data_IF_320041446093
#
_entry.id   IF_320041446093
#
_cell.length_a   1.000
_cell.length_b   1.000
_cell.length_c   1.000
_cell.angle_alpha   90.00
_cell.angle_beta   90.00
_cell.angle_gamma   90.00
#
_symmetry.space_group_name_H-M   'P 1'
#
loop_
_entity.id
_entity.type
_entity.pdbx_description
1 polymer ?
#
# COMPACT_ATOMS: atom_id res chain seq x y z
N UNK A 1 46.10 42.25 -11.95
CA UNK A 1 45.45 40.89 -10.75
C UNK A 1 44.27 40.52 -11.85
N UNK A 2 43.83 39.08 -12.58
CA UNK A 2 43.17 39.08 -13.61
C UNK A 2 42.01 38.09 -13.15
N UNK A 3 41.25 38.38 -13.25
CA UNK A 3 39.75 37.88 -12.30
C UNK A 3 39.70 36.95 -13.86
N UNK A 4 39.50 35.31 -13.47
CA UNK A 4 38.89 34.14 -14.47
C UNK A 4 37.42 34.15 -13.83
N UNK A 5 36.54 34.80 -14.98
CA UNK A 5 35.42 34.74 -14.60
C UNK A 5 35.23 32.79 -15.40
N UNK A 6 34.89 32.16 -14.79
CA UNK A 6 34.72 31.00 -15.44
C UNK A 6 32.88 30.90 -16.31
N UNK A 7 33.00 30.85 -17.37
CA UNK A 7 31.46 30.73 -18.65
C UNK A 7 30.73 29.91 -18.02
N UNK A 8 29.77 29.69 -17.71
CA UNK A 8 29.01 28.28 -17.85
C UNK A 8 28.62 27.60 -18.84
N UNK A 9 29.32 28.53 -20.22
CA UNK A 9 29.15 27.76 -21.53
C UNK A 9 30.20 26.80 -22.45
N UNK A 10 30.85 26.51 -21.25
CA UNK A 10 31.73 25.36 -21.74
C UNK A 10 31.62 24.17 -21.24
N UNK A 11 30.43 23.53 -20.94
CA UNK A 11 30.27 22.26 -19.94
C UNK A 11 29.24 21.23 -21.22
N UNK A 12 29.16 22.00 -22.67
CA UNK A 12 28.39 21.42 -23.05
C UNK A 12 28.67 21.20 -24.53
N UNK A 13 29.89 20.81 -25.25
CA UNK A 13 30.57 20.56 -25.92
C UNK A 13 31.68 19.68 -26.15
N UNK A 14 31.57 18.44 -26.09
CA UNK A 14 32.78 17.34 -26.31
C UNK A 14 31.88 15.93 -25.59
N UNK A 15 30.93 15.15 -26.78
CA UNK A 15 31.11 14.53 -26.97
C UNK A 15 30.09 14.17 -28.36
N UNK A 16 30.62 13.88 -29.51
CA UNK A 16 30.13 13.80 -30.29
C UNK A 16 31.15 12.31 -31.20
N UNK A 17 31.03 11.54 -30.81
CA UNK A 17 31.34 10.11 -31.69
C UNK A 17 30.60 8.85 -31.31
N UNK A 18 30.36 8.37 -32.74
CA UNK A 18 29.65 7.18 -33.16
C UNK A 18 29.97 5.95 -31.99
N UNK A 19 28.60 5.08 -32.13
CA UNK A 19 28.55 4.58 -31.28
C UNK A 19 27.14 3.47 -31.92
N UNK A 20 27.24 1.90 -32.43
CA UNK A 20 26.27 1.09 -33.16
C UNK A 20 24.64 1.19 -31.32
N UNK A 21 24.01 1.43 -32.43
CA UNK A 21 22.90 0.58 -30.67
C UNK A 21 23.15 -0.57 -30.60
N UNK A 22 23.84 -0.82 -29.29
CA UNK A 22 23.71 -2.14 -28.31
C UNK A 22 22.41 -1.66 -27.42
N UNK A 23 21.59 -2.45 -27.90
CA UNK A 23 20.76 -2.77 -26.90
C UNK A 23 21.01 -2.92 -25.56
N UNK A 24 20.98 -2.15 -24.97
CA UNK A 24 21.42 -3.01 -23.31
C UNK A 24 20.20 -2.99 -22.67
N UNK A 25 20.05 -4.73 -22.95
CA UNK A 25 19.54 -5.44 -21.78
C UNK A 25 19.65 -5.00 -20.06
N UNK A 26 18.67 -4.11 -19.93
CA UNK A 26 18.76 -3.95 -17.95
C UNK A 26 18.91 -5.16 -17.87
N UNK A 27 20.24 -5.75 -16.53
CA UNK A 27 20.35 -6.09 -16.01
C UNK A 27 19.24 -6.73 -15.32
N UNK A 28 18.53 -7.51 -15.05
CA UNK A 28 17.21 -7.94 -14.11
C UNK A 28 18.06 -7.79 -12.45
N UNK A 29 17.75 -6.71 -12.14
CA UNK A 29 18.43 -6.51 -10.75
C UNK A 29 17.24 -7.60 -9.76
N UNK A 30 18.14 -8.29 -9.42
CA UNK A 30 17.74 -9.21 -8.43
C UNK A 30 17.70 -8.62 -7.38
N UNK A 31 16.38 -7.61 -7.04
CA UNK A 31 16.26 -7.18 -5.90
C UNK A 31 15.58 -8.62 -5.30
N UNK A 32 16.95 -8.84 -4.00
CA UNK A 32 17.00 -9.63 -2.95
C UNK A 32 15.50 -9.24 -1.94
N UNK A 33 14.66 -9.90 -2.28
CA UNK A 33 13.86 -9.56 -1.08
C UNK A 33 14.07 -9.61 0.33
N UNK A 34 14.08 -8.24 0.65
CA UNK A 34 14.44 -8.02 1.94
C UNK A 34 13.29 -8.94 2.70
N UNK A 35 14.03 -9.75 3.46
CA UNK A 35 13.28 -10.87 4.91
C UNK A 35 12.06 -9.90 4.81
N UNK A 36 10.79 -9.93 4.72
CA UNK A 36 9.50 -9.84 5.34
C UNK A 36 9.88 -10.02 6.79
N UNK A 37 9.63 -8.64 7.17
CA UNK A 37 10.02 -9.53 9.08
C UNK A 37 8.40 -9.64 9.63
N UNK A 38 7.99 -10.86 9.05
CA UNK A 38 6.58 -11.19 9.55
C UNK A 38 6.52 -11.57 11.33
N UNK A 39 5.97 -10.29 11.48
CA UNK A 39 5.37 -10.78 13.17
C UNK A 39 4.07 -12.12 13.01
N UNK A 40 5.16 -13.22 13.51
CA UNK A 40 4.18 -14.24 13.56
C UNK A 40 3.50 -14.47 14.27
N UNK A 41 2.34 -14.10 14.56
CA UNK A 41 1.31 -14.87 15.09
C UNK A 41 1.33 -16.16 14.66
N UNK A 42 1.18 -16.97 15.78
CA UNK A 42 1.24 -18.51 15.77
C UNK A 42 -0.39 -18.61 15.11
N UNK A 43 -0.37 -18.32 14.15
CA UNK A 43 -2.05 -19.14 13.36
C UNK A 43 -1.53 -19.75 12.46
N UNK A 44 -2.05 -21.10 13.21
CA UNK A 44 -1.89 -22.26 12.74
C UNK A 44 -1.25 -22.57 11.57
N UNK A 45 -0.36 -23.28 10.53
CA UNK A 45 -0.24 -23.30 9.16
C UNK A 45 -0.40 -25.06 9.10
N UNK A 46 -1.19 -25.21 7.71
CA UNK A 46 -1.96 -26.06 7.66
C UNK A 46 -0.81 -27.22 7.23
N UNK A 47 -1.13 -28.10 8.06
CA UNK A 47 -0.06 -29.11 7.55
C UNK A 47 -0.27 -29.69 5.81
N UNK A 48 0.76 -29.70 5.06
CA UNK A 48 0.88 -30.39 3.65
C UNK A 48 1.01 -31.92 3.96
N UNK A 49 -0.10 -32.05 2.51
CA UNK A 49 -0.16 -33.34 2.44
C UNK A 49 1.26 -34.28 2.26
N UNK A 50 1.42 -35.48 2.94
CA UNK A 50 2.24 -36.08 2.45
C UNK A 50 2.27 -36.79 0.96
N UNK A 51 1.76 -36.24 -0.07
CA UNK A 51 1.31 -36.48 -1.27
C UNK A 51 1.71 -35.44 -2.35
N UNK A 52 1.10 -35.47 -3.65
CA UNK A 52 1.42 -34.65 -4.37
C UNK A 52 0.59 -33.37 -4.15
N UNK A 53 1.01 -31.84 -3.87
CA UNK A 53 -0.09 -30.31 -3.66
C UNK A 53 -0.64 -29.78 -4.90
N UNK A 54 -1.72 -30.13 -4.91
CA UNK A 54 -2.80 -29.79 -6.41
C UNK A 54 -2.87 -28.43 -5.84
N UNK A 55 -2.06 -27.51 -6.68
CA UNK A 55 -2.53 -26.43 -6.41
C UNK A 55 -2.99 -25.24 -7.91
N UNK A 56 -4.49 -24.95 -7.33
CA UNK A 56 -4.79 -24.15 -8.48
C UNK A 56 -4.53 -22.60 -8.67
N UNK A 57 -4.13 -22.05 -10.18
CA UNK A 57 -4.00 -20.64 -10.56
C UNK A 57 -5.38 -20.24 -10.60
N UNK A 58 -5.82 -19.15 -10.44
CA UNK A 58 -6.81 -18.30 -11.19
C UNK A 58 -6.64 -16.76 -11.61
N UNK A 59 -5.52 -16.62 -10.89
CA UNK A 59 -4.59 -15.36 -11.40
C UNK A 59 -3.96 -15.34 -12.51
N UNK A 60 -3.50 -14.41 -13.63
CA UNK A 60 -3.53 -13.76 -14.69
C UNK A 60 -1.95 -14.24 -14.23
N UNK A 61 -1.29 -15.41 -15.08
CA UNK A 61 0.63 -15.27 -15.00
C UNK A 61 0.88 -15.78 -16.22
N UNK A 62 2.45 -15.18 -16.43
CA UNK A 62 2.98 -15.53 -17.54
C UNK A 62 3.56 -17.17 -17.35
N UNK A 63 4.21 -17.74 -18.26
CA UNK A 63 4.72 -19.22 -18.68
C UNK A 63 5.56 -19.46 -17.49
N UNK A 64 6.80 -17.97 -17.50
CA UNK A 64 7.83 -17.71 -16.69
C UNK A 64 7.14 -17.58 -14.66
N UNK A 65 6.55 -17.30 -15.15
CA UNK A 65 5.83 -16.72 -13.25
C UNK A 65 5.35 -18.32 -12.97
N UNK A 66 4.51 -19.08 -13.58
CA UNK A 66 3.86 -20.05 -13.44
C UNK A 66 5.11 -21.40 -13.07
N UNK A 67 6.21 -21.04 -14.10
CA UNK A 67 7.35 -21.99 -13.76
C UNK A 67 8.50 -21.58 -12.27
N UNK A 68 8.18 -20.40 -12.31
CA UNK A 68 8.90 -19.75 -10.90
C UNK A 68 8.16 -20.46 -9.87
N UNK A 69 6.54 -20.66 -9.78
CA UNK A 69 5.87 -21.25 -8.62
C UNK A 69 5.89 -22.60 -8.22
N UNK A 70 5.78 -23.17 -9.82
CA UNK A 70 6.18 -24.83 -9.94
C UNK A 70 7.11 -25.39 -9.33
N UNK A 71 8.41 -24.79 -9.42
CA UNK A 71 9.33 -25.25 -9.49
C UNK A 71 10.50 -24.84 -7.21
N UNK A 72 9.06 -23.74 -7.06
CA UNK A 72 9.58 -23.74 -5.61
C UNK A 72 9.01 -24.81 -4.83
N UNK A 73 8.18 -25.34 -4.84
CA UNK A 73 7.64 -26.45 -3.49
C UNK A 73 8.17 -27.83 -4.10
N UNK A 74 8.61 -28.79 -3.40
CA UNK A 74 8.68 -30.44 -4.08
C UNK A 74 7.19 -30.69 -4.01
N UNK A 75 6.53 -31.98 -4.86
CA UNK A 75 5.65 -32.26 -5.17
C UNK A 75 4.59 -31.41 -5.46
N UNK A 76 4.73 -30.29 -6.07
CA UNK A 76 3.57 -29.10 -6.10
C UNK A 76 2.90 -29.35 -7.93
N UNK A 77 2.12 -29.93 -7.79
CA UNK A 77 1.21 -30.12 -9.45
C UNK A 77 0.33 -28.38 -9.12
N UNK A 78 1.05 -27.65 -9.67
CA UNK A 78 0.34 -26.42 -10.27
C UNK A 78 -0.50 -26.14 -11.46
N UNK A 79 -1.91 -26.04 -11.31
CA UNK A 79 -2.32 -25.93 -12.36
C UNK A 79 -2.97 -24.50 -12.59
N UNK A 80 -2.58 -24.13 -14.00
CA UNK A 80 -3.54 -22.60 -14.10
C UNK A 80 -4.84 -22.72 -14.85
N UNK A 81 -5.62 -22.39 -14.25
CA UNK A 81 -7.19 -22.31 -14.73
C UNK A 81 -8.11 -20.99 -15.54
N UNK A 82 -8.45 -21.28 -16.50
CA UNK A 82 -8.57 -20.29 -17.40
C UNK A 82 -10.19 -19.27 -17.44
N UNK A 83 -11.00 -20.59 -16.53
CA UNK A 83 -12.20 -20.12 -16.36
C UNK A 83 -13.17 -20.83 -15.32
N UNK A 84 -14.44 -20.12 -14.49
CA UNK A 84 -14.94 -20.81 -13.47
C UNK A 84 -15.32 -21.87 -13.76
N UNK A 85 -15.45 -22.18 -14.76
CA UNK A 85 -16.22 -23.76 -15.61
C UNK A 85 -15.47 -24.59 -14.86
N UNK A 86 -14.06 -24.08 -15.22
CA UNK A 86 -12.51 -25.37 -15.17
C UNK A 86 -12.56 -25.18 -13.62
N UNK A 87 -12.57 -24.12 -12.64
CA UNK A 87 -12.11 -24.13 -11.39
C UNK A 87 -12.95 -25.07 -10.74
N UNK A 88 -14.25 -24.89 -11.34
CA UNK A 88 -15.15 -25.86 -10.43
C UNK A 88 -15.29 -27.30 -10.85
N UNK A 89 -14.44 -27.87 -11.98
CA UNK A 89 -14.83 -29.05 -12.35
C UNK A 89 -13.30 -29.39 -11.78
N UNK A 90 -12.35 -28.65 -11.35
CA UNK A 90 -10.77 -29.43 -10.75
C UNK A 90 -10.80 -28.78 -9.66
N UNK A 91 -11.46 -28.15 -8.93
CA UNK A 91 -11.43 -27.75 -7.37
C UNK A 91 -11.64 -28.43 -6.21
N UNK A 92 -12.14 -29.70 -6.68
CA UNK A 92 -12.74 -30.59 -5.39
C UNK A 92 -11.47 -31.53 -5.23
N UNK A 93 -10.65 -31.48 -6.00
CA UNK A 93 -9.23 -32.52 -4.92
C UNK A 93 -8.35 -31.12 -4.80
N UNK A 94 -8.43 -30.00 -4.59
CA UNK A 94 -7.28 -29.54 -4.86
C UNK A 94 -7.07 -28.49 -3.45
N UNK A 95 -5.71 -28.89 -3.01
CA UNK A 95 -5.22 -28.41 -1.34
C UNK A 95 -4.82 -26.92 -1.23
N UNK A 96 -4.36 -26.08 -2.30
CA UNK A 96 -4.28 -24.92 -2.24
C UNK A 96 -4.91 -24.01 -3.57
N UNK A 97 -5.36 -22.90 -3.37
CA UNK A 97 -5.47 -22.06 -4.53
C UNK A 97 -5.21 -20.76 -4.75
N UNK A 98 -4.46 -19.86 -5.62
CA UNK A 98 -3.43 -18.72 -5.55
C UNK A 98 -4.29 -17.54 -7.16
N UNK A 99 -5.35 -16.68 -6.39
CA UNK A 99 -6.30 -16.06 -6.54
C UNK A 99 -8.14 -16.25 -6.43
N UNK A 100 -8.65 -15.35 -7.64
CA UNK A 100 -9.99 -15.22 -7.09
C UNK A 100 -10.81 -16.74 -6.97
N UNK A 101 -11.88 -17.17 -5.75
CA UNK A 101 -12.27 -18.06 -5.78
C UNK A 101 -13.59 -17.59 -5.42
N UNK A 102 -14.61 -18.33 -6.37
CA UNK A 102 -16.51 -17.80 -6.12
C UNK A 102 -17.01 -19.29 -5.02
N UNK A 103 -17.59 -18.20 -4.74
CA UNK A 103 -19.08 -19.13 -3.66
C UNK A 103 -19.27 -20.77 -3.94
N UNK A 104 -19.45 -20.96 -5.08
CA UNK A 104 -20.05 -21.93 -5.49
C UNK A 104 -19.03 -22.73 -5.82
N UNK A 105 -17.88 -22.62 -6.50
CA UNK A 105 -16.87 -23.16 -6.71
C UNK A 105 -15.83 -23.78 -5.05
N UNK A 106 -16.10 -22.78 -4.52
CA UNK A 106 -15.41 -22.75 -2.65
C UNK A 106 -16.46 -23.67 -2.05
N UNK A 107 -17.87 -24.07 -2.36
CA UNK A 107 -18.87 -25.29 -2.04
C UNK A 107 -18.19 -26.61 -2.49
N UNK A 108 -17.95 -26.68 -3.48
CA UNK A 108 -17.35 -27.76 -4.18
C UNK A 108 -15.55 -28.26 -3.61
N UNK A 109 -15.09 -27.52 -2.82
CA UNK A 109 -13.37 -27.74 -2.93
C UNK A 109 -13.83 -28.64 -1.50
N UNK A 110 -13.59 -29.59 -1.28
CA UNK A 110 -13.54 -30.90 -0.63
C UNK A 110 -12.24 -31.18 0.27
N UNK A 111 -10.45 -30.55 -0.28
CA UNK A 111 -9.71 -30.57 -0.03
C UNK A 111 -8.79 -29.47 0.52
N UNK A 112 -9.49 -28.50 0.28
CA UNK A 112 -8.69 -26.92 0.37
C UNK A 112 -8.09 -26.78 1.47
N UNK A 113 -7.00 -26.43 1.66
CA UNK A 113 -6.61 -26.25 3.30
C UNK A 113 -5.64 -24.64 2.98
N UNK A 114 -5.37 -24.27 1.67
CA UNK A 114 -4.70 -23.20 1.54
C UNK A 114 -5.41 -22.10 0.54
N UNK A 115 -5.89 -20.81 0.90
CA UNK A 115 -6.25 -19.62 -0.09
C UNK A 115 -5.35 -18.40 -0.33
N UNK A 116 -4.27 -17.72 -0.97
CA UNK A 116 -3.74 -17.16 -1.66
C UNK A 116 -4.40 -15.94 -2.18
N UNK A 117 -4.66 -14.92 -1.32
CA UNK A 117 -5.64 -13.75 -1.94
C UNK A 117 -4.86 -12.81 -2.59
N UNK A 118 -5.15 -12.21 -3.83
CA UNK A 118 -4.30 -11.68 -4.59
C UNK A 118 -4.47 -10.17 -4.27
N UNK A 119 -5.47 -9.36 -3.21
CA UNK A 119 -5.22 -8.10 -2.68
C UNK A 119 -4.60 -8.14 -1.53
N UNK A 120 -4.61 -6.77 -0.72
CA UNK A 120 -4.32 -6.90 0.91
C UNK A 120 -5.06 -6.83 1.71
N UNK A 121 -6.36 -6.19 1.15
CA UNK A 121 -7.80 -5.86 1.88
C UNK A 121 -8.40 -6.95 1.75
N UNK A 122 -9.22 -7.80 2.55
CA UNK A 122 -10.16 -8.56 2.78
C UNK A 122 -11.68 -8.48 2.80
N UNK A 123 -12.01 -6.93 3.09
CA UNK A 123 -13.39 -6.58 3.47
C UNK A 123 -14.41 -6.72 2.51
N UNK A 124 -13.99 -7.27 1.04
CA UNK A 124 -14.63 -7.26 0.08
C UNK A 124 -15.41 -8.90 -0.28
N UNK A 125 -14.27 -9.91 0.79
CA UNK A 125 -14.01 -11.30 0.45
C UNK A 125 -15.78 -11.56 0.66
N UNK A 126 -16.51 -12.66 0.33
CA UNK A 126 -17.14 -13.20 0.33
C UNK A 126 -17.35 -13.86 1.70
N UNK A 127 -18.32 -14.09 2.38
CA UNK A 127 -18.47 -14.44 3.88
C UNK A 127 -18.30 -16.32 3.88
N UNK A 128 -18.49 -16.70 2.86
CA UNK A 128 -18.44 -18.47 2.85
C UNK A 128 -16.85 -18.24 2.72
N UNK A 129 -15.86 -17.73 2.02
CA UNK A 129 -14.59 -17.55 2.19
C UNK A 129 -13.98 -17.08 3.65
N UNK A 130 -14.46 -16.33 4.02
CA UNK A 130 -14.12 -15.90 5.29
C UNK A 130 -14.20 -16.90 6.50
N UNK A 131 -15.45 -17.90 6.40
CA UNK A 131 -15.63 -19.12 7.64
C UNK A 131 -15.33 -20.04 6.70
N UNK A 132 -14.53 -19.99 5.77
CA UNK A 132 -14.04 -21.63 5.43
C UNK A 132 -12.89 -21.80 6.06
N UNK A 133 -12.90 -23.13 6.66
CA UNK A 133 -11.64 -23.42 7.19
C UNK A 133 -9.92 -23.68 7.07
N UNK A 134 -10.53 -23.61 5.86
CA UNK A 134 -8.92 -23.29 5.27
C UNK A 134 -8.36 -22.21 5.30
N UNK A 135 -6.69 -21.93 5.54
CA UNK A 135 -5.72 -20.98 6.04
C UNK A 135 -5.94 -19.83 4.40
N UNK A 136 -5.92 -18.42 5.04
CA UNK A 136 -6.43 -17.62 3.66
C UNK A 136 -4.96 -17.03 3.85
N UNK A 137 -4.11 -16.20 3.35
CA UNK A 137 -3.14 -15.18 2.61
C UNK A 137 -3.26 -14.11 2.15
N UNK A 138 -2.89 -13.23 2.13
CA UNK A 138 -3.13 -11.81 1.65
C UNK A 138 -1.69 -11.52 0.88
N UNK A 139 -2.29 -10.04 0.39
CA UNK A 139 -0.63 -9.57 -0.52
C UNK A 139 -0.82 -8.00 0.69
N UNK A 140 -0.59 -8.10 1.46
CA UNK A 140 -0.12 -7.47 2.98
C UNK A 140 1.79 -6.92 2.35
N UNK A 141 1.96 -5.83 2.37
CA UNK A 141 3.38 -5.44 2.21
C UNK A 141 3.93 -5.38 0.95
N UNK A 142 3.15 -6.19 -0.38
CA UNK A 142 3.11 -6.52 -1.64
C UNK A 142 3.32 -4.99 -2.35
N UNK A 143 2.38 -4.46 -1.78
CA UNK A 143 1.99 -2.82 -2.16
C UNK A 143 2.56 -1.70 -1.17
N UNK A 144 3.29 -1.92 -0.57
CA UNK A 144 3.74 -1.44 0.66
C UNK A 144 4.56 -0.04 0.37
N UNK A 145 5.46 -0.38 -0.77
CA UNK A 145 6.61 0.49 -1.03
C UNK A 145 5.64 1.61 -2.19
N UNK A 146 5.24 1.15 -2.92
CA UNK A 146 4.21 2.38 -3.85
C UNK A 146 3.40 2.93 -3.40
N UNK A 147 2.64 3.05 -2.59
CA UNK A 147 1.61 3.19 -1.65
C UNK A 147 2.33 4.48 -1.05
N UNK A 148 3.77 4.39 -0.13
CA UNK A 148 4.14 5.44 0.59
C UNK A 148 5.04 5.78 -0.34
N UNK A 149 4.96 5.74 -1.63
CA UNK A 149 5.73 6.50 -2.57
C UNK A 149 4.65 7.96 -2.86
N UNK A 150 3.08 7.40 -2.61
CA UNK A 150 1.56 7.91 -3.10
C UNK A 150 1.61 9.15 -1.96
N UNK A 151 1.40 8.39 -0.68
CA UNK A 151 1.25 9.11 0.05
C UNK A 151 2.47 10.02 0.77
N UNK A 152 3.68 9.76 0.11
CA UNK A 152 4.63 11.22 0.29
C UNK A 152 4.60 12.50 -0.81
N UNK A 153 4.54 11.62 -1.90
CA UNK A 153 3.85 12.53 -3.27
C UNK A 153 2.70 13.25 -2.83
N UNK A 154 1.44 13.31 -2.08
CA UNK A 154 0.67 13.85 -1.74
C UNK A 154 1.01 14.65 -0.81
N UNK A 155 1.47 14.37 -0.12
CA UNK A 155 1.89 15.00 1.47
C UNK A 155 3.35 16.47 0.91
N UNK A 156 4.17 15.76 -0.17
CA UNK A 156 4.92 17.01 -1.12
C UNK A 156 4.37 18.04 -1.53
N UNK A 157 3.22 17.82 -2.53
CA UNK A 157 2.49 17.88 -3.31
C UNK A 157 1.42 19.43 -2.79
N UNK A 158 0.59 19.17 -1.96
CA UNK A 158 0.32 19.38 -0.31
C UNK A 158 1.31 20.99 0.15
N UNK A 159 2.36 20.90 0.72
CA UNK A 159 3.53 21.26 1.68
C UNK A 159 4.22 21.98 0.61
N UNK A 160 4.19 21.33 -0.92
CA UNK A 160 5.14 22.59 -1.75
C UNK A 160 4.18 23.80 -2.53
N UNK A 161 2.80 23.63 -2.61
CA UNK A 161 2.13 24.23 -3.01
C UNK A 161 1.80 23.50 -4.88
N UNK A 162 2.07 22.63 -4.89
CA UNK A 162 2.10 22.42 -6.73
C UNK A 162 0.66 22.25 -7.02
N UNK A 163 -0.68 21.69 -6.53
CA UNK A 163 -1.79 21.14 -6.79
C UNK A 163 -2.53 22.85 -6.79
N UNK A 164 -2.32 23.63 -5.88
CA UNK A 164 -3.08 25.24 -5.69
C UNK A 164 -2.32 26.25 -6.33
N UNK A 165 -1.14 26.30 -6.52
CA UNK A 165 -0.22 27.33 -7.85
C UNK A 165 0.91 26.60 -9.16
N UNK A 166 1.58 25.79 -8.64
CA UNK A 166 2.62 25.57 -9.45
C UNK A 166 1.80 24.74 -11.20
N UNK A 167 0.60 24.18 -10.84
CA UNK A 167 0.07 23.48 -11.73
C UNK A 167 -0.84 24.13 -12.39
N UNK A 168 -1.47 25.03 -11.87
CA UNK A 168 -3.01 25.86 -12.47
C UNK A 168 -1.88 27.03 -12.92
N UNK A 169 -0.75 27.64 -12.64
CA UNK A 169 0.22 28.92 -13.51
C UNK A 169 0.59 28.25 -14.36
N UNK A 170 1.09 26.89 -14.43
CA UNK A 170 1.80 25.87 -15.63
C UNK A 170 0.77 26.41 -17.05
N UNK A 171 -0.50 25.90 -16.51
CA UNK A 171 -1.54 25.34 -17.40
C UNK A 171 -1.90 26.68 -18.20
N UNK A 172 -1.65 27.94 -17.26
CA UNK A 172 -2.16 29.44 -17.57
C UNK A 172 -1.04 30.13 -18.40
N UNK A 173 0.34 28.88 -18.22
CA UNK A 173 1.47 30.11 -19.18
C UNK A 173 1.37 31.48 -17.84
N UNK A 174 1.57 31.26 -16.77
CA UNK A 174 2.01 32.12 -15.49
C UNK A 174 3.13 32.04 -14.85
N UNK A 175 4.12 33.22 -15.20
CA UNK A 175 5.35 32.89 -13.78
C UNK A 175 4.93 33.20 -13.14
N UNK A 176 4.12 32.56 -11.71
CA UNK A 176 3.73 32.98 -10.46
C UNK A 176 4.83 33.11 -9.41
N UNK A 177 4.99 34.32 -9.18
CA UNK A 177 6.00 34.81 -7.74
C UNK A 177 5.20 34.53 -6.82
N UNK A 178 4.09 34.62 -6.46
CA UNK A 178 3.23 34.62 -4.84
C UNK A 178 2.34 33.33 -4.88
N UNK A 179 2.82 32.51 -3.40
CA UNK A 179 2.04 31.56 -3.32
C UNK A 179 0.27 31.37 -2.88
N UNK A 180 -0.36 31.03 -3.32
CA UNK A 180 -1.80 31.46 -2.41
C UNK A 180 -1.96 30.39 -1.58
N UNK A 181 -1.26 29.46 -0.81
CA UNK A 181 -1.02 28.72 0.12
C UNK A 181 0.31 28.66 0.87
N UNK A 182 0.58 28.59 2.81
CA UNK A 182 2.01 28.78 2.92
C UNK A 182 2.70 27.86 2.16
N UNK A 183 3.86 27.84 1.85
CA UNK A 183 4.85 26.64 1.70
C UNK A 183 5.84 25.96 2.90
N UNK A 184 5.57 25.20 3.09
CA UNK A 184 5.99 24.39 4.33
C UNK A 184 7.14 23.29 3.94
N UNK A 185 8.23 23.35 4.30
CA UNK A 185 8.74 22.48 4.34
C UNK A 185 8.69 21.08 5.27
N UNK A 186 8.79 19.85 4.73
CA UNK A 186 8.42 18.45 5.64
C UNK A 186 9.38 18.23 6.73
N UNK A 187 11.07 18.86 6.32
CA UNK A 187 12.00 18.63 6.93
C UNK A 187 12.10 18.61 8.47
N UNK A 188 12.37 17.87 9.79
CA UNK A 188 12.29 17.97 11.02
C UNK A 188 10.65 18.50 11.63
N UNK A 189 9.46 18.14 10.67
CA UNK A 189 8.36 18.14 11.06
C UNK A 189 7.68 16.59 11.66
N UNK A 190 6.89 16.74 12.17
CA UNK A 190 6.23 15.16 12.85
C UNK A 190 5.04 14.45 12.27
N UNK A 191 5.25 13.05 11.73
CA UNK A 191 4.35 12.21 11.37
C UNK A 191 3.17 11.35 12.12
N UNK A 192 2.24 11.27 12.04
CA UNK A 192 1.33 10.29 12.46
C UNK A 192 1.05 9.50 12.20
N UNK A 193 0.86 8.09 11.89
CA UNK A 193 0.76 6.76 11.58
C UNK A 193 -0.19 6.48 12.22
N UNK A 194 -1.16 6.43 11.38
CA UNK A 194 -2.30 5.56 12.32
C UNK A 194 -2.52 4.35 11.41
N UNK A 195 -2.05 2.83 11.98
CA UNK A 195 -1.88 1.68 11.31
C UNK A 195 0.11 1.48 11.18
N UNK A 196 0.46 0.81 11.85
CA UNK A 196 1.93 0.61 11.46
C UNK A 196 2.11 -1.03 10.96
N UNK A 197 1.43 -1.07 9.84
CA UNK A 197 1.57 -2.29 9.21
C UNK A 197 2.85 -1.97 8.05
N UNK A 198 2.62 -2.62 7.12
CA UNK A 198 3.14 -2.56 5.68
C UNK A 198 3.94 -1.28 5.16
N UNK A 199 2.59 0.00 4.79
CA UNK A 199 2.66 0.85 4.64
C UNK A 199 2.82 1.87 5.15
N UNK A 200 2.46 1.57 6.65
CA UNK A 200 3.00 2.57 7.53
C UNK A 200 4.30 2.36 7.76
N UNK A 201 5.18 1.08 7.88
CA UNK A 201 6.22 0.92 8.24
C UNK A 201 7.38 1.29 6.90
N UNK A 202 7.11 1.70 5.93
CA UNK A 202 7.47 2.05 4.91
C UNK A 202 7.64 3.33 4.49
N UNK A 203 6.45 4.23 5.07
CA UNK A 203 6.33 5.89 5.21
C UNK A 203 7.17 5.83 6.28
N UNK A 204 7.31 5.63 7.34
CA UNK A 204 7.99 5.62 8.56
C UNK A 204 9.63 5.72 8.10
N UNK A 205 10.17 5.02 7.42
CA UNK A 205 11.50 4.78 6.99
C UNK A 205 12.05 5.40 6.46
N UNK A 206 10.88 6.37 4.97
CA UNK A 206 11.07 6.88 4.53
C UNK A 206 11.33 8.30 4.65
N UNK A 207 10.56 8.59 5.83
CA UNK A 207 10.54 10.14 5.80
C UNK A 207 11.51 10.39 7.34
N UNK A 208 11.51 9.62 7.91
CA UNK A 208 12.83 9.36 9.07
C UNK A 208 14.55 9.23 8.55
N UNK A 209 14.32 8.55 7.61
CA UNK A 209 15.70 8.83 6.70
C UNK A 209 16.09 9.48 5.61
N UNK A 210 15.13 10.25 4.73
CA UNK A 210 14.53 11.34 4.26
C UNK A 210 14.49 12.94 4.70
N UNK A 211 14.00 13.11 5.38
CA UNK A 211 13.17 13.98 5.45
C UNK A 211 13.65 14.12 7.25
N UNK A 212 14.43 13.88 8.08
CA UNK A 212 14.38 13.76 9.52
C UNK A 212 13.16 13.89 10.13
N UNK A 213 12.13 13.55 9.54
CA UNK A 213 10.82 13.65 10.38
C UNK A 213 10.74 12.59 11.83
N UNK A 214 9.94 13.30 13.21
CA UNK A 214 9.99 12.39 14.02
C UNK A 214 8.68 11.62 13.76
N UNK A 215 9.08 10.53 13.42
CA UNK A 215 7.57 9.65 13.54
C UNK A 215 7.05 8.96 14.86
N UNK A 216 5.25 9.51 14.98
CA UNK A 216 4.79 8.81 15.89
C UNK A 216 4.16 7.86 15.05
N UNK A 217 3.47 6.90 15.94
CA UNK A 217 2.30 6.03 15.10
C UNK A 217 1.59 5.22 16.54
N UNK A 218 0.26 4.89 15.65
CA UNK A 218 -0.77 3.96 16.73
C UNK A 218 -0.91 2.54 15.62
N UNK A 219 -0.54 0.96 16.40
CA UNK A 219 -1.22 0.47 15.70
C UNK A 219 -1.94 -0.83 17.25
N UNK A 220 -2.96 -1.43 16.84
CA UNK A 220 -3.92 -2.44 17.91
C UNK A 220 -2.54 -3.38 18.18
N UNK A 221 -2.16 -3.83 17.29
CA UNK A 221 -0.90 -5.46 17.68
C UNK A 221 0.29 -4.68 18.12
N UNK A 222 0.91 -5.27 19.12
CA UNK A 222 1.93 -5.38 19.74
C UNK A 222 2.85 -5.49 19.13
N UNK A 223 3.72 -4.66 18.38
CA UNK A 223 4.90 -4.12 17.20
C UNK A 223 5.85 -4.68 18.01
N UNK A 224 6.81 -4.49 17.80
CA UNK A 224 7.83 -4.51 18.35
C UNK A 224 8.74 -3.07 17.17
N UNK A 225 8.97 -2.06 18.35
CA UNK A 225 9.13 -0.34 17.93
C UNK A 225 10.40 -0.34 17.30
N UNK A 226 10.43 0.10 15.70
CA UNK A 226 12.09 0.35 15.34
C UNK A 226 12.67 1.28 15.84
N UNK A 227 14.07 1.59 15.52
CA UNK A 227 15.12 2.65 16.05
C UNK A 227 14.69 3.82 15.72
N UNK A 228 14.20 4.10 14.15
CA UNK A 228 13.67 5.05 13.59
C UNK A 228 12.19 5.60 13.92
N UNK A 229 11.57 5.05 14.96
CA UNK A 229 10.03 5.51 15.55
C UNK A 229 10.47 6.29 16.82
N UNK A 230 9.73 7.64 17.21
CA UNK A 230 9.85 7.90 18.52
C UNK A 230 8.99 6.94 19.25
N UNK A 231 7.59 6.74 18.90
CA UNK A 231 6.76 6.64 19.49
C UNK A 231 6.00 5.44 19.05
N UNK A 232 5.74 4.29 19.52
CA UNK A 232 4.47 3.32 18.96
C UNK A 232 3.52 3.00 20.08
N UNK A 233 2.69 3.06 19.86
CA UNK A 233 1.27 2.80 21.26
C UNK A 233 0.01 2.41 20.16
N UNK A 234 -0.84 2.35 21.61
CA UNK A 234 -2.12 1.62 21.11
C UNK A 234 -3.44 3.19 20.50
N UNK A 235 -3.88 2.12 19.81
CA UNK A 235 -5.06 3.72 19.18
C UNK A 235 -5.67 4.38 20.17
N UNK A 236 -6.26 4.15 21.44
CA UNK A 236 -6.44 5.00 22.40
C UNK A 236 -5.55 6.58 22.41
N UNK A 237 -4.35 6.13 21.57
CA UNK A 237 -3.67 8.13 21.92
C UNK A 237 -3.73 8.73 20.32
N UNK A 238 -4.64 8.27 19.80
CA UNK A 238 -4.71 9.14 18.40
C UNK A 238 -4.95 10.60 18.25
N UNK A 239 -5.96 11.05 19.56
CA UNK A 239 -6.19 12.22 19.59
C UNK A 239 -5.14 12.70 19.99
N UNK A 240 -4.73 12.35 21.00
CA UNK A 240 -3.12 12.82 21.29
C UNK A 240 -2.09 13.35 20.45
N UNK A 241 -1.85 11.96 19.88
CA UNK A 241 -1.17 12.15 19.02
C UNK A 241 -1.38 13.08 17.56
N UNK A 242 -2.82 13.58 17.06
CA UNK A 242 -3.33 14.41 16.40
C UNK A 242 -3.06 15.75 16.52
N UNK A 243 -2.99 15.85 17.58
CA UNK A 243 -2.55 17.40 17.99
C UNK A 243 -0.60 17.33 18.01
N UNK A 244 -0.32 16.60 17.98
CA UNK A 244 1.53 16.84 17.70
C UNK A 244 1.88 16.75 16.21
N UNK A 245 0.75 16.34 15.49
CA UNK A 245 1.46 16.21 13.90
C UNK A 245 1.42 17.02 12.95
N UNK A 246 2.27 17.08 11.81
CA UNK A 246 2.11 18.15 10.95
C UNK A 246 1.51 17.50 9.88
N UNK A 247 1.87 15.98 9.72
CA UNK A 247 0.96 15.15 8.76
C UNK A 247 0.70 13.60 9.61
N UNK A 248 -0.65 13.60 9.34
CA UNK A 248 -1.62 12.74 9.66
C UNK A 248 -1.78 11.54 8.67
N UNK A 249 -1.49 10.10 8.88
CA UNK A 249 -1.80 9.08 7.49
C UNK A 249 -2.23 8.39 8.04
N UNK A 250 -3.32 7.46 7.56
CA UNK A 250 -4.52 6.65 7.28
C UNK A 250 -3.90 5.39 6.28
N UNK A 251 -3.19 4.34 7.51
CA UNK A 251 -2.27 3.25 7.01
C UNK A 251 -3.61 1.84 7.61
N UNK A 252 -4.49 2.57 7.99
CA UNK A 252 -5.01 0.81 9.21
C UNK A 252 -6.25 0.58 7.78
N UNK A 253 -6.47 -0.68 7.97
CA UNK A 253 -7.16 -1.30 7.71
C UNK A 253 -8.90 -1.40 7.60
N UNK A 254 -9.75 -1.25 6.99
CA UNK A 254 -11.09 -0.93 7.28
C UNK A 254 -11.88 -2.25 8.01
N UNK A 255 -11.85 -1.93 8.84
CA UNK A 255 -12.57 -3.09 10.33
C UNK A 255 -13.77 -2.12 11.04
N UNK A 256 -14.70 -3.06 11.82
CA UNK A 256 -15.66 -2.10 12.60
C UNK A 256 -15.37 -1.05 13.58
N UNK A 257 -14.03 -1.42 13.81
CA UNK A 257 -13.44 -0.47 15.34
C UNK A 257 -12.81 0.94 14.16
N UNK A 258 -12.52 0.42 13.13
CA UNK A 258 -11.82 2.10 12.17
C UNK A 258 -12.93 2.75 11.29
N UNK A 259 -14.41 2.11 11.35
CA UNK A 259 -15.30 3.10 10.61
C UNK A 259 -15.55 4.56 11.17
N UNK A 260 -15.32 5.29 9.81
CA UNK A 260 -15.34 6.88 10.15
C UNK A 260 -14.41 7.57 11.91
N UNK A 261 -12.91 6.52 11.89
CA UNK A 261 -11.98 6.59 12.63
C UNK A 261 -11.55 8.29 12.90
N UNK A 262 -11.46 8.62 11.23
CA UNK A 262 -11.00 10.16 11.26
C UNK A 262 -12.30 10.89 11.14
N UNK A 263 -12.65 11.46 12.35
CA UNK A 263 -14.23 12.10 12.10
C UNK A 263 -13.58 13.53 12.55
N UNK A 264 -14.69 14.47 13.15
CA UNK A 264 -14.82 15.78 13.64
C UNK A 264 -13.72 15.69 15.33
N UNK A 265 -13.68 14.88 15.73
CA UNK A 265 -12.62 15.02 17.17
C UNK A 265 -11.52 15.04 16.87
N UNK A 266 -11.09 14.14 15.46
CA UNK A 266 -9.63 14.05 15.27
C UNK A 266 -9.58 15.27 14.43
N UNK A 267 -9.76 15.61 13.75
CA UNK A 267 -9.78 17.24 12.78
C UNK A 267 -9.56 18.21 13.45
N UNK A 268 -10.35 18.38 14.22
CA UNK A 268 -10.50 19.45 15.43
C UNK A 268 -9.08 19.48 16.22
N UNK A 269 -8.55 17.85 16.82
CA UNK A 269 -7.03 17.99 17.55
C UNK A 269 -6.26 18.27 16.67
N UNK A 270 -6.05 18.03 15.51
CA UNK A 270 -4.80 18.77 14.21
C UNK A 270 -4.29 20.29 14.15
N UNK A 271 -3.24 20.05 13.49
CA UNK A 271 -2.66 21.43 14.09
C UNK A 271 -3.44 22.49 12.73
N UNK A 272 -4.03 23.33 12.77
CA UNK A 272 -4.73 24.39 11.28
C UNK A 272 -3.18 24.20 10.36
N UNK A 273 -2.16 23.79 10.36
CA UNK A 273 -0.84 23.50 9.31
C UNK A 273 -0.97 22.18 8.86
N UNK A 274 -2.10 21.59 9.64
CA UNK A 274 -1.27 19.92 9.50
C UNK A 274 -2.16 19.49 7.87
N UNK A 275 -1.60 18.60 7.45
CA UNK A 275 -2.02 17.89 6.08
C UNK A 275 -2.73 16.12 6.76
N UNK A 276 -3.95 16.17 6.18
CA UNK A 276 -4.38 14.33 6.45
C UNK A 276 -3.70 13.57 4.89
N UNK A 277 -3.99 12.25 5.11
CA UNK A 277 -3.70 11.99 3.88
C UNK A 277 -4.18 10.35 4.27
N UNK A 278 -4.73 9.98 3.32
CA UNK A 278 -5.77 8.84 3.22
C UNK A 278 -5.21 7.65 2.07
N UNK A 279 -4.45 6.98 2.22
CA UNK A 279 -4.15 5.87 1.57
C UNK A 279 -4.30 4.31 2.08
N UNK A 280 -5.43 3.99 2.49
CA UNK A 280 -6.11 2.92 3.35
C UNK A 280 -7.72 2.30 3.03
N UNK A 281 -8.64 3.02 3.14
CA UNK A 281 -9.92 2.61 2.72
C UNK A 281 -10.96 4.10 2.79
N UNK A 282 -11.51 4.39 1.96
CA UNK A 282 -12.43 6.03 2.31
C UNK A 282 -13.27 6.01 3.53
N UNK A 283 -13.69 4.52 4.03
CA UNK A 283 -14.80 4.31 5.34
C UNK A 283 -14.25 4.39 6.28
N UNK A 284 -12.95 4.83 6.60
CA UNK A 284 -12.27 5.44 7.43
C UNK A 284 -12.30 6.82 7.76
N UNK A 285 -13.08 7.60 6.83
CA UNK A 285 -12.98 8.67 7.02
C UNK A 285 -14.44 9.14 6.69
N UNK A 286 -14.91 9.99 8.03
CA UNK A 286 -15.86 10.88 8.33
C UNK A 286 -15.89 11.98 6.78
N UNK A 287 -16.36 11.73 5.70
CA UNK A 287 -15.94 12.89 4.43
C UNK A 287 -16.68 14.02 4.58
N UNK A 288 -17.98 14.03 5.62
CA UNK A 288 -18.22 15.45 5.53
C UNK A 288 -17.90 16.52 6.99
N UNK A 289 -17.24 15.56 7.32
CA UNK A 289 -16.38 15.97 8.48
C UNK A 289 -15.04 16.51 8.21
N UNK A 290 -14.00 15.73 7.01
CA UNK A 290 -13.21 16.36 6.37
C UNK A 290 -13.96 17.97 5.46
N UNK A 291 -14.69 17.45 4.77
CA UNK A 291 -15.45 18.99 3.87
C UNK A 291 -15.18 20.19 5.10
N UNK A 292 -16.18 19.81 6.02
CA UNK A 292 -16.15 20.71 6.99
C UNK A 292 -14.81 21.70 7.28
N UNK A 293 -14.02 20.48 8.03
CA UNK A 293 -12.64 20.65 7.79
C UNK A 293 -11.36 21.47 7.13
N UNK A 294 -11.98 21.36 5.80
CA UNK A 294 -10.97 21.54 5.31
C UNK A 294 -11.26 23.39 4.50
N UNK A 295 -12.86 23.54 4.50
CA UNK A 295 -13.76 24.74 4.63
C UNK A 295 -13.33 25.80 5.12
N UNK A 296 -13.17 25.38 6.63
CA UNK A 296 -13.19 26.28 8.00
C UNK A 296 -11.35 26.42 7.86
N UNK A 297 -10.67 25.66 7.03
CA UNK A 297 -9.07 25.58 7.53
C UNK A 297 -9.09 25.33 9.50
N UNK A 298 -9.52 24.22 9.43
CA UNK A 298 -9.10 22.91 10.66
C UNK A 298 -7.97 22.73 10.71
N UNK A 299 -7.90 22.16 9.15
CA UNK A 299 -5.95 21.93 8.55
C UNK A 299 -5.66 22.07 7.48
N UNK A 300 -4.51 22.34 7.24
CA UNK A 300 -3.89 22.85 5.90
C UNK A 300 -4.85 22.26 4.19
N UNK A 301 -4.84 20.82 4.22
CA UNK A 301 -4.99 20.28 2.99
C UNK A 301 -5.39 18.72 3.41
N UNK A 302 -5.93 18.32 2.72
CA UNK A 302 -5.69 16.64 2.10
C UNK A 302 -5.71 15.81 1.31
N UNK A 303 -5.23 14.70 0.67
CA UNK A 303 -5.01 13.81 0.32
C UNK A 303 -5.46 12.37 -0.06
N UNK A 304 -5.95 11.94 -0.86
CA UNK A 304 -6.96 11.01 -0.52
C UNK A 304 -6.94 10.23 -2.01
N UNK A 305 -6.18 8.75 -1.56
CA UNK A 305 -6.49 8.17 -3.07
C UNK A 305 -7.44 7.17 -2.79
N UNK A 306 -8.59 7.39 -1.67
CA UNK A 306 -9.71 6.52 -1.53
C UNK A 306 -10.44 7.13 -0.81
N UNK A 307 -12.11 6.99 -1.33
CA UNK A 307 -13.00 7.63 -1.04
C UNK A 307 -14.27 6.71 -0.65
N UNK A 308 -15.33 7.36 -0.50
CA UNK A 308 -16.99 6.70 0.31
C UNK A 308 -17.62 7.22 -0.56
N UNK A 309 -18.41 7.04 -1.42
CA UNK A 309 -18.48 5.73 -2.50
C UNK A 309 -17.14 5.53 -3.32
N UNK A 310 -16.73 4.69 -4.25
CA UNK A 310 -15.69 4.77 -5.40
C UNK A 310 -16.38 4.06 -6.43
N UNK A 311 -16.57 5.06 -8.03
CA UNK A 311 -15.88 5.82 -7.83
C UNK A 311 -16.76 7.46 -6.91
N UNK A 312 -15.96 8.46 -6.55
CA UNK A 312 -16.30 9.65 -5.76
C UNK A 312 -17.40 9.98 -7.30
N UNK A 313 -18.57 10.59 -6.66
CA UNK A 313 -20.07 11.00 -7.63
C UNK A 313 -19.22 12.19 -7.82
N UNK A 314 -19.62 13.08 -9.23
CA UNK A 314 -19.38 13.99 -9.80
C UNK A 314 -19.60 15.69 -8.66
N UNK A 315 -21.12 15.62 -8.51
CA UNK A 315 -21.56 16.53 -7.34
C UNK A 315 -20.87 16.52 -5.89
N UNK A 316 -19.94 15.63 -5.43
CA UNK A 316 -19.53 15.34 -3.81
C UNK A 316 -19.23 16.54 -3.64
N UNK A 317 -19.00 17.34 -2.50
CA UNK A 317 -18.38 18.05 -1.75
C UNK A 317 -16.87 18.30 -2.18
N UNK A 318 -16.11 16.84 -1.77
CA UNK A 318 -15.04 17.06 -1.63
C UNK A 318 -14.66 17.45 -3.20
N UNK A 319 -14.86 17.47 -4.49
CA UNK A 319 -14.53 18.39 -5.27
C UNK A 319 -14.27 20.17 -5.18
N UNK A 320 -15.13 20.35 -4.48
CA UNK A 320 -15.02 21.90 -4.07
C UNK A 320 -14.07 22.46 -3.07
N UNK A 321 -13.49 21.72 -2.63
CA UNK A 321 -12.65 21.80 -0.73
C UNK A 321 -10.91 22.17 -1.66
N UNK A 322 -11.03 23.42 -0.76
CA UNK A 322 -9.85 24.14 -0.83
C UNK A 322 -8.45 22.87 -0.06
N UNK A 323 -7.53 23.07 -1.08
CA UNK A 323 -6.23 22.19 -0.80
C UNK A 323 -6.04 20.85 -0.88
N UNK A 324 -7.38 20.40 -1.59
CA UNK A 324 -7.27 18.85 -1.33
C UNK A 324 -6.70 18.15 -3.20
N UNK A 325 -6.16 16.67 -2.85
CA UNK A 325 -5.81 15.56 -3.95
C UNK A 325 -6.38 14.95 -3.62
N UNK A 326 -6.80 14.24 -4.84
CA UNK A 326 -7.79 13.33 -4.56
C UNK A 326 -7.48 12.46 -6.04
N UNK A 327 -7.00 10.98 -5.78
CA UNK A 327 -6.38 9.79 -6.84
C UNK A 327 -7.37 9.25 -6.53
N UNK A 328 -7.50 8.05 -8.18
CA UNK A 328 -8.24 7.08 -8.54
C UNK A 328 -8.20 5.42 -7.24
N UNK A 329 -7.75 5.49 -6.16
CA UNK A 329 -7.64 4.49 -5.97
C UNK A 329 -6.23 3.56 -6.66
N UNK A 330 -5.54 4.35 -6.89
CA UNK A 330 -4.74 3.75 -8.08
C UNK A 330 -3.08 3.92 -6.88
N UNK A 331 -2.96 3.96 -5.62
CA UNK A 331 -1.44 4.31 -5.18
C UNK A 331 -0.64 2.89 -5.11
N UNK A 332 -1.77 1.66 -5.91
CA UNK A 332 -1.23 0.52 -5.27
C UNK A 332 -0.49 0.20 -6.83
N UNK A 333 -0.60 0.78 -7.67
CA UNK A 333 -0.13 0.36 -8.97
C UNK A 333 1.25 0.96 -9.17
N UNK A 334 1.99 -0.07 -9.91
CA UNK A 334 3.33 0.27 -10.29
C UNK A 334 3.86 -1.27 -10.71
N UNK A 335 4.92 -1.03 -11.86
CA UNK A 335 5.83 -2.42 -12.92
C UNK A 335 5.87 -3.24 -11.76
N UNK A 336 6.95 -2.80 -10.68
CA UNK A 336 6.71 -4.11 -10.25
C UNK A 336 5.62 -4.70 -9.04
N UNK A 337 4.97 -4.03 -9.30
CA UNK A 337 3.56 -4.93 -8.16
C UNK A 337 3.36 -6.41 -8.68
N UNK A 338 4.02 -6.71 -9.99
CA UNK A 338 3.90 -8.10 -10.47
C UNK A 338 4.75 -9.17 -9.85
N UNK A 339 6.06 -8.76 -10.15
CA UNK A 339 7.37 -8.96 -9.50
C UNK A 339 7.25 -9.51 -7.83
N UNK A 340 6.57 -8.65 -7.17
CA UNK A 340 6.65 -8.25 -5.63
C UNK A 340 5.41 -9.36 -5.27
N UNK A 341 4.12 -9.73 -6.24
CA UNK A 341 2.97 -10.74 -5.78
C UNK A 341 3.59 -11.94 -6.21
N UNK A 342 4.38 -12.57 -7.35
CA UNK A 342 4.75 -13.17 -7.69
C UNK A 342 6.00 -13.88 -6.96
N UNK A 343 7.00 -13.45 -6.29
CA UNK A 343 8.03 -13.43 -5.21
C UNK A 343 7.23 -13.38 -4.00
N UNK A 344 6.27 -13.46 -3.31
CA UNK A 344 5.37 -13.66 -2.00
C UNK A 344 4.76 -14.75 -2.17
N UNK A 345 4.03 -15.25 -3.40
CA UNK A 345 3.00 -16.25 -3.85
C UNK A 345 4.31 -17.28 -3.89
N UNK A 346 5.69 -17.39 -4.83
CA UNK A 346 6.39 -18.42 -5.04
C UNK A 346 7.17 -19.18 -3.40
N UNK A 347 7.52 -17.41 -2.69
CA UNK A 347 7.58 -17.86 -1.20
C UNK A 347 6.84 -18.80 -0.42
N UNK A 348 5.36 -18.44 -0.47
CA UNK A 348 4.41 -19.18 0.10
C UNK A 348 4.29 -20.61 -0.57
N UNK A 349 4.41 -21.19 -1.52
CA UNK A 349 4.50 -22.52 -1.87
C UNK A 349 5.21 -23.32 -1.45
N UNK A 350 6.69 -22.55 -1.30
CA UNK A 350 8.26 -23.29 -1.04
C UNK A 350 7.75 -23.68 0.21
N UNK A 351 6.86 -22.63 1.73
CA UNK A 351 6.53 -22.98 3.31
C UNK A 351 5.57 -24.05 3.50
N UNK A 352 4.86 -23.87 2.41
CA UNK A 352 3.28 -24.74 2.30
C UNK A 352 4.35 -26.35 1.96
N UNK A 353 4.89 -26.38 1.20
CA UNK A 353 5.04 -27.82 0.86
C UNK A 353 5.99 -28.22 1.64
N UNK A 354 6.97 -26.86 2.36
CA UNK A 354 8.18 -27.53 3.35
C UNK A 354 7.50 -27.50 4.76
N UNK A 355 6.35 -27.57 4.74
CA UNK A 355 5.35 -27.55 6.11
C UNK A 355 5.92 -26.73 7.29
N UNK A 356 6.50 -25.32 6.39
CA UNK A 356 6.80 -23.83 7.26
C UNK A 356 5.55 -23.16 7.39
N UNK A 357 5.37 -22.32 8.24
CA UNK A 357 4.43 -21.21 8.38
C UNK A 357 4.35 -20.49 7.19
N UNK A 358 3.26 -20.03 6.49
CA UNK A 358 3.09 -19.39 5.57
C UNK A 358 2.68 -17.76 5.71
N UNK A 359 3.51 -17.11 5.14
CA UNK A 359 3.50 -15.54 5.22
C UNK A 359 2.55 -14.82 4.95
N UNK A 360 1.61 -13.55 5.51
CA UNK A 360 0.55 -12.82 5.63
C UNK A 360 -0.69 -14.08 5.89
N UNK A 361 -0.47 -14.26 7.30
CA UNK A 361 -2.06 -15.26 7.20
C UNK A 361 -2.62 -13.64 7.96
N UNK A 362 -4.25 -14.15 7.51
CA UNK A 362 -5.20 -13.11 7.57
C UNK A 362 -6.01 -13.89 8.59
N UNK A 363 -5.89 -13.03 9.75
CA UNK A 363 -7.03 -13.21 10.89
C UNK A 363 -8.22 -12.95 10.58
N UNK A 364 -9.03 -14.20 10.17
CA UNK A 364 -10.32 -14.40 9.92
C UNK A 364 -11.39 -13.50 10.86
N UNK A 365 -10.94 -13.25 12.20
CA UNK A 365 -12.09 -12.86 13.35
C UNK A 365 -11.57 -11.12 12.91
N UNK A 366 -10.63 -10.77 12.98
CA UNK A 366 -10.24 -9.09 13.12
C UNK A 366 -10.16 -8.63 11.55
N UNK A 367 -10.52 -9.41 10.43
CA UNK A 367 -10.52 -9.15 9.27
C UNK A 367 -9.42 -8.61 8.42
N UNK A 368 -7.92 -9.13 8.80
CA UNK A 368 -7.06 -8.50 8.67
C UNK A 368 -5.79 -8.85 8.77
#
# INVERSE_FOLDING_TARGET
MSQNTLSRRNFMTGIAVGGTAATLASPAVAVAAEPVVTATYPLATPAASAGPIKMLCTHKVSAAEEQQMRSAGKNVDFVVVGSRAELKAKIADAEAIFGPVDADSLAAAKKLKWIQHTAAGVEVLPKELMEHPSVLTNMQRVYAPVIAESALGMALSLARGLVQDSFPNFKARKWGTESSVPLVDLYHKTIGLVGFGGIGTEIARRVHYGFEMKVLAVDPKPLPKPAFVAELREPGWLLEMASQVDVLVSCAPHTRETIKLFNESVFNRMKPTAYFINVSRGGLVDQEALVKALKEKKIAGAGLDVTTPEPLPAEHPLWDCPNLIITPHNSGMAPMRQVRLIALVTENVRRYSNGLALLNVVDKTRGY
#
